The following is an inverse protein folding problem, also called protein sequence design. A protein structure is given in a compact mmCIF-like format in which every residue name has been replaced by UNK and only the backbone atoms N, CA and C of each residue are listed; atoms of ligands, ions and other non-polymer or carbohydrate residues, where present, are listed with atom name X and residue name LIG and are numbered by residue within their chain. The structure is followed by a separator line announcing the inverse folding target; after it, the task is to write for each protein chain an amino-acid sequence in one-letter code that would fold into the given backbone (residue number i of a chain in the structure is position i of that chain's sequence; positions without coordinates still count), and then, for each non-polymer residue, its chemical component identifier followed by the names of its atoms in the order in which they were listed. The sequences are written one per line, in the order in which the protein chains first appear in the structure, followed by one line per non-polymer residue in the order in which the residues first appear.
data_IF_271401696739
#
_entry.id   IF_271401696739
#
_cell.length_a   1.000
_cell.length_b   1.000
_cell.length_c   1.000
_cell.angle_alpha   90.00
_cell.angle_beta   90.00
_cell.angle_gamma   90.00
#
_symmetry.space_group_name_H-M   'P 1'
#
loop_
_entity.id
_entity.type
_entity.pdbx_description
1 polymer ?
#
# COMPACT_ATOMS: atom_id res chain seq x y z
N UNK A 1 14.86 19.08 -0.17
CA UNK A 1 14.31 17.84 -0.05
C UNK A 1 15.54 16.66 -0.87
N UNK A 2 15.73 16.12 -0.59
CA UNK A 2 16.86 14.61 -1.30
C UNK A 2 15.93 14.40 -2.26
N UNK A 3 16.19 13.80 -3.49
CA UNK A 3 15.78 12.66 -4.45
C UNK A 3 15.27 11.37 -3.66
N UNK A 4 13.62 11.35 -3.51
CA UNK A 4 13.62 10.15 -3.12
C UNK A 4 13.31 8.84 -3.99
N UNK A 5 13.18 9.26 -5.26
CA UNK A 5 13.03 9.09 -6.28
C UNK A 5 14.03 8.42 -7.20
N UNK A 6 15.36 8.83 -6.74
CA UNK A 6 16.44 8.23 -7.46
C UNK A 6 17.31 6.99 -6.30
N UNK A 7 17.29 7.51 -5.23
CA UNK A 7 17.93 6.65 -3.54
C UNK A 7 17.40 5.22 -3.87
N UNK A 8 17.88 4.18 -3.53
CA UNK A 8 17.88 2.82 -3.48
C UNK A 8 16.98 2.20 -2.15
N UNK A 9 16.36 1.60 -1.96
CA UNK A 9 16.07 1.05 -0.82
C UNK A 9 16.72 0.91 0.53
N UNK A 10 17.74 0.20 0.33
CA UNK A 10 18.51 0.45 0.98
C UNK A 10 19.43 1.04 2.25
N UNK A 11 19.35 2.21 1.05
CA UNK A 11 19.81 4.19 1.80
C UNK A 11 18.79 4.77 2.30
N UNK A 12 17.41 4.46 1.66
CA UNK A 12 16.12 4.88 2.27
C UNK A 12 16.10 4.27 3.32
N UNK A 13 16.17 2.90 3.66
CA UNK A 13 16.20 2.14 5.06
C UNK A 13 16.65 2.54 6.04
N UNK A 14 18.24 2.80 5.82
CA UNK A 14 18.78 3.39 6.77
C UNK A 14 18.69 4.85 7.42
N UNK A 15 18.03 5.63 6.20
CA UNK A 15 18.10 7.21 6.78
C UNK A 15 16.51 7.13 8.07
N UNK A 16 15.93 6.56 7.53
CA UNK A 16 14.61 5.98 8.33
C UNK A 16 15.08 5.36 9.69
N UNK A 17 16.07 4.29 9.31
CA UNK A 17 16.63 3.78 10.78
C UNK A 17 17.13 4.69 11.75
N UNK A 18 17.63 5.34 11.00
CA UNK A 18 19.13 6.94 11.89
C UNK A 18 17.50 8.07 12.06
N UNK A 19 16.78 7.91 11.68
CA UNK A 19 15.43 9.29 11.99
C UNK A 19 16.11 10.31 11.10
N UNK A 20 17.16 10.38 9.88
CA UNK A 20 17.04 10.77 9.02
C UNK A 20 16.07 11.67 8.10
N UNK A 21 15.10 10.48 7.88
CA UNK A 21 14.49 10.58 7.25
C UNK A 21 13.04 9.98 7.65
N UNK A 22 11.61 10.31 7.45
CA UNK A 22 10.41 10.30 8.32
C UNK A 22 9.48 9.00 7.17
N UNK A 23 9.40 8.05 7.73
CA UNK A 23 8.11 7.21 7.15
C UNK A 23 7.11 7.97 6.55
N UNK A 24 6.85 8.86 7.05
CA UNK A 24 5.19 9.69 6.91
C UNK A 24 5.75 10.61 5.71
N UNK A 25 6.74 11.61 6.01
CA UNK A 25 7.12 12.35 5.04
C UNK A 25 7.47 11.73 3.41
N UNK A 26 8.07 10.36 3.70
CA UNK A 26 8.20 9.85 2.40
C UNK A 26 6.46 9.26 1.54
N UNK A 27 5.76 9.12 2.47
CA UNK A 27 4.48 8.47 2.07
C UNK A 27 3.81 9.60 1.49
N UNK A 28 3.65 10.50 2.27
CA UNK A 28 3.15 12.45 1.34
C UNK A 28 4.04 12.73 0.66
N UNK A 29 5.06 12.47 0.14
CA UNK A 29 6.30 12.45 -1.41
C UNK A 29 5.39 11.68 -2.11
N UNK A 30 4.69 10.71 -2.19
CA UNK A 30 4.73 9.17 -3.19
C UNK A 30 3.14 9.83 -3.42
N UNK A 31 2.23 10.25 -2.32
CA UNK A 31 0.94 10.70 -2.29
C UNK A 31 0.81 11.81 -3.41
N UNK A 32 1.44 13.31 -3.32
CA UNK A 32 1.27 14.49 -4.11
C UNK A 32 2.28 13.93 -5.58
N UNK A 33 2.83 12.88 -5.61
CA UNK A 33 3.62 12.23 -7.16
C UNK A 33 2.07 11.69 -7.69
N UNK A 34 1.81 10.87 -7.41
CA UNK A 34 0.20 10.10 -7.86
C UNK A 34 -1.22 11.12 -7.58
N UNK A 35 -0.95 12.25 -7.25
CA UNK A 35 -1.95 13.25 -7.08
C UNK A 35 -1.29 13.65 -8.48
N UNK A 36 -0.23 14.36 -8.91
CA UNK A 36 0.24 14.91 -9.96
C UNK A 36 0.45 14.20 -11.50
N UNK A 37 0.73 12.64 -11.61
CA UNK A 37 0.84 12.02 -12.39
C UNK A 37 -0.04 11.26 -13.13
N UNK A 38 -0.89 10.61 -11.75
CA UNK A 38 -1.67 9.25 -11.76
C UNK A 38 -2.65 9.98 -13.19
N UNK A 39 -3.63 11.22 -13.18
CA UNK A 39 -3.95 11.34 -14.12
C UNK A 39 -4.06 11.51 -15.82
N UNK A 40 -2.40 11.35 -16.04
CA UNK A 40 -2.32 10.82 -17.03
C UNK A 40 -1.95 9.85 -17.18
N UNK A 41 -0.94 8.97 -16.11
CA UNK A 41 -0.26 7.65 -16.48
C UNK A 41 -1.86 6.34 -16.21
N UNK A 42 -2.51 6.69 -15.40
CA UNK A 42 -3.77 5.90 -15.17
C UNK A 42 -2.80 4.29 -14.61
N UNK A 43 -1.59 4.79 -13.52
CA UNK A 43 -1.03 3.63 -13.48
C UNK A 43 -1.74 3.28 -11.75
N UNK A 44 -2.48 4.10 -10.90
CA UNK A 44 -3.33 3.82 -9.95
C UNK A 44 -4.72 3.64 -9.72
N UNK A 45 -5.75 2.38 -9.70
CA UNK A 45 -6.80 2.28 -9.86
C UNK A 45 -7.63 2.31 -8.04
N UNK A 46 -6.57 2.15 -7.18
CA UNK A 46 -7.17 2.75 -6.02
C UNK A 46 -5.56 2.63 -5.09
N UNK A 47 -6.00 4.14 -4.20
CA UNK A 47 -4.93 5.02 -3.43
C UNK A 47 -5.73 4.75 -2.04
N UNK A 48 -4.50 4.00 -1.08
CA UNK A 48 -5.35 3.76 -0.31
C UNK A 48 -4.69 5.07 1.15
N UNK A 49 -4.85 6.53 0.66
CA UNK A 49 -4.35 7.77 1.48
C UNK A 49 -4.18 7.58 2.77
N UNK A 50 -5.47 6.93 3.39
CA UNK A 50 -5.38 7.49 4.96
C UNK A 50 -5.01 6.24 5.86
N UNK A 51 -5.12 4.63 4.94
CA UNK A 51 -4.61 3.72 5.58
C UNK A 51 -3.06 3.74 5.82
N UNK A 52 -2.07 4.00 4.54
CA UNK A 52 -1.18 4.40 4.11
C UNK A 52 -0.60 5.88 5.33
N UNK A 53 -1.27 6.61 5.20
CA UNK A 53 -0.20 7.90 6.47
C UNK A 53 -0.73 6.78 8.11
N UNK A 54 -2.01 6.05 8.20
CA UNK A 54 -2.03 5.44 9.90
C UNK A 54 -0.60 4.46 9.47
N UNK A 55 -0.38 4.26 8.63
CA UNK A 55 0.87 2.88 8.81
C UNK A 55 2.02 3.57 9.13
N UNK A 56 1.92 4.60 8.47
CA UNK A 56 3.37 5.54 8.39
C UNK A 56 3.70 6.05 9.91
N UNK A 57 2.74 6.89 10.12
CA UNK A 57 2.41 7.24 11.67
C UNK A 57 3.10 5.96 12.19
N UNK A 58 2.25 4.75 12.56
CA UNK A 58 2.45 3.98 13.32
C UNK A 58 4.28 3.22 13.18
N UNK A 59 4.73 2.96 11.93
CA UNK A 59 5.99 2.58 11.94
C UNK A 59 6.86 3.96 12.44
N UNK A 60 6.66 4.90 12.24
CA UNK A 60 7.45 6.29 12.76
C UNK A 60 7.56 6.38 13.55
N UNK A 61 6.23 6.23 14.99
CA UNK A 61 6.49 5.95 16.34
C UNK A 61 7.21 4.70 17.20
N UNK A 62 7.41 3.50 16.36
CA UNK A 62 7.89 2.35 16.23
C UNK A 62 9.06 2.19 16.51
N UNK A 63 10.11 3.08 15.13
CA UNK A 63 11.13 3.29 15.44
C UNK A 63 12.26 4.67 16.14
N UNK A 64 10.95 5.39 16.38
CA UNK A 64 11.34 6.32 17.83
C UNK A 64 11.57 5.73 18.98
N UNK A 65 10.65 4.67 19.19
CA UNK A 65 11.22 3.94 20.36
C UNK A 65 12.14 2.59 20.61
N UNK A 66 12.67 2.41 19.42
CA UNK A 66 14.22 1.84 19.32
C UNK A 66 13.11 0.80 18.22
N UNK A 67 12.21 0.25 18.74
CA UNK A 67 11.31 -1.12 17.78
C UNK A 67 11.79 -0.96 15.96
N UNK A 68 12.76 -1.31 15.72
CA UNK A 68 13.31 -1.69 14.60
C UNK A 68 12.95 -3.04 14.13
N UNK A 69 11.65 -2.74 13.05
CA UNK A 69 11.20 -4.33 12.64
C UNK A 69 11.86 -5.06 11.16
N UNK A 70 13.03 -4.30 10.88
CA UNK A 70 14.10 -4.74 9.62
C UNK A 70 13.72 -3.86 8.55
N UNK A 71 14.41 -4.39 7.39
CA UNK A 71 15.06 -3.43 6.03
C UNK A 71 13.62 -2.45 5.44
N UNK A 72 12.09 -2.83 5.61
CA UNK A 72 11.64 -2.68 5.05
C UNK A 72 10.48 -1.45 6.15
N UNK A 73 10.84 -1.71 7.25
CA UNK A 73 10.22 -0.86 8.06
C UNK A 73 10.19 0.49 7.63
N UNK A 74 8.45 1.09 7.65
CA UNK A 74 8.43 2.76 7.12
C UNK A 74 8.56 2.93 5.73
N UNK A 75 8.53 1.55 4.73
CA UNK A 75 9.44 1.78 3.25
C UNK A 75 7.08 1.84 2.83
N UNK A 76 6.94 2.74 1.85
CA UNK A 76 6.11 2.33 1.50
C UNK A 76 6.03 1.71 0.64
N UNK A 77 5.29 0.86 -0.09
CA UNK A 77 5.05 -0.53 -1.33
C UNK A 77 3.62 -0.25 -2.20
N UNK A 78 3.92 -0.17 -3.54
CA UNK A 78 2.41 -0.28 -4.07
C UNK A 78 2.23 -1.64 -4.26
N UNK A 79 0.96 -2.49 -4.34
CA UNK A 79 0.77 -3.86 -4.64
C UNK A 79 -0.04 -3.61 -5.66
N UNK A 80 0.11 -4.29 -6.81
CA UNK A 80 -0.65 -4.92 -7.83
C UNK A 80 -1.72 -5.64 -7.89
N UNK A 81 -3.11 -5.31 -7.98
CA UNK A 81 -4.44 -5.68 -8.10
C UNK A 81 -4.06 -6.85 -8.87
N UNK A 82 -4.05 -7.89 -8.06
CA UNK A 82 -3.91 -9.51 -8.99
C UNK A 82 -4.86 -10.66 -7.99
N UNK A 83 -5.27 -10.07 -6.84
CA UNK A 83 -6.17 -10.76 -6.01
C UNK A 83 -7.20 -9.71 -5.03
N UNK A 84 -8.35 -10.46 -5.12
CA UNK A 84 -9.46 -10.45 -4.65
C UNK A 84 -9.19 -9.85 -3.30
N UNK A 85 -9.07 -8.11 -3.14
CA UNK A 85 -9.07 -8.13 -1.70
C UNK A 85 -10.28 -7.26 -0.82
N UNK A 86 -10.77 -7.70 0.37
CA UNK A 86 -12.18 -6.97 -0.11
C UNK A 86 -12.54 -5.28 -0.09
N UNK A 87 -11.37 -4.69 0.08
CA UNK A 87 -11.22 -3.62 -0.15
C UNK A 87 -11.01 -2.85 -1.63
N UNK A 88 -10.02 -3.99 -2.39
CA UNK A 88 -10.03 -3.43 -3.36
C UNK A 88 -10.95 -3.48 -4.60
N UNK A 89 -11.45 -2.52 -5.47
CA UNK A 89 -12.32 -2.42 -6.36
C UNK A 89 -11.81 -3.59 -7.39
N UNK A 90 -12.79 -4.71 -7.70
CA UNK A 90 -12.25 -5.75 -9.00
C UNK A 90 -12.12 -4.98 -10.16
N UNK A 91 -11.19 -5.38 -10.77
CA UNK A 91 -10.54 -5.07 -12.43
C UNK A 91 -11.79 -4.98 -13.15
N UNK A 92 -13.06 -5.87 -12.88
CA UNK A 92 -13.90 -5.40 -14.26
C UNK A 92 -15.40 -5.64 -13.69
N UNK A 93 -15.70 -4.30 -12.96
CA UNK A 93 -17.42 -4.46 -12.82
C UNK A 93 -18.40 -5.20 -13.59
N UNK A 94 -17.88 -4.93 -15.10
CA UNK A 94 -19.19 -5.67 -15.70
C UNK A 94 -18.88 -6.94 -16.00
N UNK A 95 -17.72 -7.90 -15.27
CA UNK A 95 -18.00 -9.18 -15.04
C UNK A 95 -17.73 -9.99 -14.35
N UNK A 96 -17.58 -9.01 -13.03
CA UNK A 96 -17.55 -9.46 -12.08
C UNK A 96 -18.74 -10.23 -11.40
N UNK A 97 -20.01 -9.22 -11.85
CA UNK A 97 -21.41 -10.09 -11.73
C UNK A 97 -21.84 -11.55 -11.67
N UNK A 98 -21.16 -11.88 -12.94
CA UNK A 98 -21.29 -13.00 -13.80
C UNK A 98 -20.56 -14.27 -12.46
N UNK A 99 -19.17 -13.85 -12.61
CA UNK A 99 -18.58 -15.10 -11.36
C UNK A 99 -18.77 -14.78 -10.24
N UNK A 100 -19.36 -13.55 -9.46
CA UNK A 100 -19.59 -13.55 -7.70
C UNK A 100 -20.51 -14.63 -7.83
N UNK A 101 -21.30 -14.75 -8.59
CA UNK A 101 -22.58 -15.56 -7.96
C UNK A 101 -21.91 -17.36 -8.36
N UNK A 102 -20.79 -17.17 -8.53
CA UNK A 102 -20.32 -18.96 -8.96
C UNK A 102 -19.16 -19.27 -7.63
N UNK A 103 -18.68 -17.34 -7.24
CA UNK A 103 -17.82 -18.12 -6.13
C UNK A 103 -18.78 -17.75 -4.77
N UNK A 104 -19.48 -17.27 -5.08
CA UNK A 104 -20.76 -17.29 -3.65
C UNK A 104 -21.39 -18.48 -3.37
N UNK A 105 -21.80 -18.64 -4.54
CA UNK A 105 -22.31 -19.97 -4.28
C UNK A 105 -21.80 -21.31 -4.46
N UNK A 106 -20.21 -21.34 -4.70
CA UNK A 106 -19.45 -22.26 -4.18
C UNK A 106 -18.68 -22.10 -2.47
N UNK A 107 -18.71 -21.02 -2.15
CA UNK A 107 -18.62 -20.48 -0.44
C UNK A 107 -19.86 -21.32 0.66
N UNK A 108 -21.35 -21.13 -0.17
CA UNK A 108 -22.21 -21.22 0.74
C UNK A 108 -21.63 -22.95 0.98
N UNK A 109 -21.85 -24.01 -0.30
CA UNK A 109 -21.30 -25.19 -0.29
C UNK A 109 -20.46 -25.86 0.56
N UNK A 110 -19.32 -24.90 0.87
CA UNK A 110 -17.89 -25.12 1.85
C UNK A 110 -18.29 -24.85 2.96
N UNK A 111 -19.22 -23.59 3.72
CA UNK A 111 -19.46 -23.21 4.63
C UNK A 111 -21.03 -24.19 5.34
N UNK A 112 -21.44 -24.85 4.47
CA UNK A 112 -22.18 -26.22 5.23
C UNK A 112 -21.82 -27.62 4.90
N UNK A 113 -20.37 -27.36 4.78
CA UNK A 113 -19.62 -28.91 5.37
C UNK A 113 -18.52 -28.17 6.45
N UNK A 114 -19.09 -27.47 7.21
CA UNK A 114 -18.29 -28.30 8.74
C UNK A 114 -19.55 -27.56 9.57
#
# INVERSE_FOLDING_TARGET
MKAIDTQTISTISELIRSQQLSPVAIVKACLAQIEALNPRLNAFITILEEDALNAANEAEKEIKKGNWRGALHGIPVAVKDLQTSPRAVPMMPKLCSKYLWVIKKRMEVLLSMI
#
